data_IF_762153084571
#
_entry.id   IF_762153084571
#
_cell.length_a   1.000
_cell.length_b   1.000
_cell.length_c   1.000
_cell.angle_alpha   90.00
_cell.angle_beta   90.00
_cell.angle_gamma   90.00
#
_symmetry.space_group_name_H-M   'P 1'
#
loop_
_entity.id
_entity.type
_entity.pdbx_description
1 polymer ?
#
# COMPACT_ATOMS: atom_id res chain seq x y z
N UNK A 1 30.40 9.82 -5.88
CA UNK A 1 29.45 10.42 -5.34
C UNK A 1 28.62 10.32 -4.75
N UNK A 2 27.60 10.26 -3.91
CA UNK A 2 27.48 9.25 -2.71
C UNK A 2 25.72 10.03 -2.96
N UNK A 3 24.66 9.12 -3.34
CA UNK A 3 23.41 9.62 -2.76
C UNK A 3 22.83 9.92 -1.89
N UNK A 4 22.26 11.26 -1.57
CA UNK A 4 22.10 11.71 -0.61
C UNK A 4 20.68 11.29 -0.03
N UNK A 5 20.61 10.00 0.59
CA UNK A 5 19.54 9.43 1.14
C UNK A 5 17.97 10.24 1.55
N UNK A 6 19.06 11.37 2.27
CA UNK A 6 17.65 12.56 3.04
C UNK A 6 17.23 13.34 1.45
N UNK A 7 17.74 13.66 0.78
CA UNK A 7 17.23 14.28 -0.59
C UNK A 7 16.12 13.25 -1.68
N UNK A 8 16.70 11.99 -1.58
CA UNK A 8 15.68 10.82 -2.11
C UNK A 8 14.47 10.91 -1.19
N UNK A 9 14.52 10.57 0.05
CA UNK A 9 13.12 10.76 0.90
C UNK A 9 12.17 11.85 0.91
N UNK A 10 12.78 13.04 0.79
CA UNK A 10 11.37 14.06 0.07
C UNK A 10 11.25 14.16 -0.90
N UNK A 11 12.10 13.97 -1.66
CA UNK A 11 11.64 13.92 -3.41
C UNK A 11 10.24 12.79 -3.39
N UNK A 12 10.57 11.78 -2.81
CA UNK A 12 9.84 10.39 -2.69
C UNK A 12 8.18 10.89 -1.80
N UNK A 13 8.74 11.91 -1.17
CA UNK A 13 7.52 12.43 0.04
C UNK A 13 6.87 13.36 -0.92
N UNK A 14 7.49 14.33 -1.62
CA UNK A 14 6.99 15.11 -2.32
C UNK A 14 5.92 14.71 -3.81
N UNK A 15 7.19 13.91 -4.30
CA UNK A 15 5.95 12.82 -5.55
C UNK A 15 4.41 12.14 -4.76
N UNK A 16 4.61 11.51 -4.09
CA UNK A 16 3.26 11.02 -3.28
C UNK A 16 2.12 11.52 -2.36
N UNK A 17 2.66 12.68 -2.68
CA UNK A 17 1.69 13.69 -1.45
C UNK A 17 0.82 14.71 -1.91
N UNK A 18 0.25 14.53 -3.35
CA UNK A 18 -0.72 14.61 -4.30
C UNK A 18 -1.47 14.00 -4.54
N UNK A 19 -1.12 12.73 -4.05
CA UNK A 19 -1.80 11.19 -4.07
C UNK A 19 -2.36 10.82 -2.54
N UNK A 20 -2.20 10.90 -1.60
CA UNK A 20 -2.37 11.05 -0.32
C UNK A 20 -4.10 11.47 -0.03
N UNK A 21 -5.17 10.70 -0.47
CA UNK A 21 -6.11 11.50 -0.44
C UNK A 21 -6.21 11.57 1.61
N UNK A 22 -7.28 13.15 1.84
CA UNK A 22 -7.38 13.03 3.35
C UNK A 22 -8.04 11.94 3.86
N UNK A 23 -7.46 11.20 4.98
CA UNK A 23 -8.15 10.49 5.82
C UNK A 23 -9.03 8.86 5.22
N UNK A 24 -8.30 7.68 4.68
CA UNK A 24 -8.96 6.33 4.43
C UNK A 24 -9.50 6.47 5.93
N UNK A 25 -10.79 5.93 6.02
CA UNK A 25 -11.64 5.42 6.98
C UNK A 25 -11.09 4.18 7.57
N UNK A 26 -11.19 3.15 8.43
CA UNK A 26 -10.70 1.81 8.87
C UNK A 26 -11.49 0.84 7.94
N UNK A 27 -12.96 1.18 7.37
CA UNK A 27 -14.00 0.59 6.66
C UNK A 27 -13.27 0.67 5.35
N UNK A 28 -12.86 1.39 4.72
CA UNK A 28 -12.24 1.64 3.76
C UNK A 28 -11.03 1.23 3.14
N UNK A 29 -10.19 0.91 4.41
CA UNK A 29 -8.75 0.51 4.32
C UNK A 29 -9.31 -0.82 4.04
N UNK A 30 -10.22 -1.34 5.06
CA UNK A 30 -10.38 -3.14 4.85
C UNK A 30 -10.92 -3.20 3.56
N UNK A 31 -11.89 -2.25 3.20
CA UNK A 31 -12.46 -3.03 1.48
C UNK A 31 -10.88 -2.84 0.48
N UNK A 32 -10.02 -2.06 0.75
CA UNK A 32 -9.05 -1.90 -0.06
C UNK A 32 -7.72 -3.11 0.23
N UNK A 33 -7.53 -3.52 1.71
CA UNK A 33 -6.90 -4.69 1.45
C UNK A 33 -7.70 -6.37 1.13
N UNK A 34 -8.42 -6.41 1.00
CA UNK A 34 -9.69 -7.26 0.82
C UNK A 34 -9.20 -7.39 -0.76
N UNK A 35 -9.65 -6.05 -1.63
CA UNK A 35 -9.09 -6.63 -3.07
C UNK A 35 -7.85 -6.91 -3.35
N UNK A 36 -6.84 -6.45 -2.82
CA UNK A 36 -5.56 -7.36 -2.96
C UNK A 36 -5.76 -8.90 -2.44
N UNK A 37 -6.05 -9.31 -1.48
CA UNK A 37 -6.19 -10.81 -0.91
C UNK A 37 -7.46 -11.51 -1.23
N UNK A 38 -8.36 -11.23 -2.07
CA UNK A 38 -9.01 -12.04 -2.66
C UNK A 38 -8.32 -12.23 -4.06
N UNK A 39 -8.70 -13.61 -4.70
CA UNK A 39 -8.54 -13.80 -6.16
C UNK A 39 -9.00 -13.34 -7.47
N UNK A 40 -8.73 -13.08 -8.00
CA UNK A 40 -9.47 -12.63 -9.58
C UNK A 40 -10.11 -13.75 -9.77
N UNK A 41 -10.90 -13.21 -11.01
CA UNK A 41 -11.62 -14.34 -12.19
C UNK A 41 -10.69 -15.68 -12.60
N UNK A 42 -9.87 -15.28 -12.44
CA UNK A 42 -9.14 -16.26 -13.09
C UNK A 42 -8.31 -16.84 -12.32
N UNK A 43 -8.91 -17.25 -10.87
CA UNK A 43 -8.40 -17.69 -9.47
C UNK A 43 -6.70 -17.53 -9.51
N UNK A 44 -6.29 -16.02 -9.77
CA UNK A 44 -5.04 -15.99 -9.34
C UNK A 44 -4.79 -14.58 -8.27
N UNK A 45 -3.50 -15.23 -7.43
CA UNK A 45 -3.35 -13.72 -6.37
C UNK A 45 -2.68 -12.78 -7.15
N UNK A 46 -3.07 -11.39 -6.36
CA UNK A 46 -2.95 -10.50 -6.92
C UNK A 46 -0.77 -10.47 -6.57
N UNK A 47 -0.18 -9.50 -7.62
CA UNK A 47 1.43 -9.71 -7.41
C UNK A 47 1.56 -9.21 -5.82
N UNK A 48 0.88 -8.52 -5.74
CA UNK A 48 1.40 -7.66 -4.53
C UNK A 48 0.71 -8.52 -3.18
N UNK A 49 0.04 -9.39 -3.21
CA UNK A 49 -0.87 -10.54 -2.16
C UNK A 49 0.20 -10.45 -0.62
N UNK A 50 1.27 -10.85 -0.93
CA UNK A 50 2.03 -10.72 0.08
C UNK A 50 2.72 -9.88 0.90
N UNK A 51 3.05 -8.75 0.21
CA UNK A 51 3.32 -7.26 0.30
C UNK A 51 1.98 -6.96 0.88
N UNK A 52 0.92 -7.40 0.55
CA UNK A 52 -0.64 -6.58 1.45
C UNK A 52 -0.60 -7.69 3.07
N UNK A 53 -0.48 -8.96 2.80
CA UNK A 53 -1.04 -9.44 3.59
C UNK A 53 0.18 -9.37 4.97
N UNK A 54 1.22 -9.19 5.09
CA UNK A 54 2.31 -8.74 5.81
C UNK A 54 2.59 -7.89 6.36
N UNK A 55 2.04 -6.13 5.48
CA UNK A 55 1.98 -4.89 5.77
C UNK A 55 0.94 -4.86 6.47
N UNK A 56 -0.11 -5.41 6.42
CA UNK A 56 -1.57 -5.08 7.01
C UNK A 56 -2.23 -6.53 8.17
N UNK A 57 -1.71 -7.21 8.45
CA UNK A 57 -1.45 -8.49 9.27
C UNK A 57 -2.49 -8.25 10.33
N UNK A 58 -2.15 -6.96 11.49
CA UNK A 58 -2.62 -6.94 12.67
C UNK A 58 -4.57 -6.16 12.09
N UNK A 59 -4.60 -5.90 10.83
CA UNK A 59 -6.18 -5.33 10.03
C UNK A 59 -6.64 -6.42 10.14
N UNK A 60 -5.95 -7.60 9.45
CA UNK A 60 -7.15 -9.00 8.90
C UNK A 60 -7.26 -9.90 10.02
N UNK A 61 -6.84 -9.70 11.32
CA UNK A 61 -7.33 -10.18 12.30
C UNK A 61 -8.80 -9.86 13.20
#
# INVERSE_FOLDING_TARGET
MGLNLNKIKELRHKAIELFLDEEIDNAQLKVFVNGYLCLDDQQRYNPFWTTIKYLFSDLIE
#
